data_IF_970486438280
#
_entry.id   IF_970486438280
#
_cell.length_a   1.000
_cell.length_b   1.000
_cell.length_c   1.000
_cell.angle_alpha   90.00
_cell.angle_beta   90.00
_cell.angle_gamma   90.00
#
_symmetry.space_group_name_H-M   'P 1'
#
loop_
_entity.id
_entity.type
_entity.pdbx_description
1 polymer ?
#
# COMPACT_ATOMS: atom_id res chain seq x y z
N UNK A 1 12.38 -26.80 93.01
CA UNK A 1 12.43 -24.52 92.93
C UNK A 1 11.09 -24.62 91.68
N UNK A 2 9.90 -24.33 91.99
CA UNK A 2 9.42 -23.29 91.91
C UNK A 2 8.84 -22.86 90.25
N UNK A 3 8.04 -23.23 90.18
CA UNK A 3 6.53 -22.03 89.82
C UNK A 3 7.38 -20.94 88.62
N UNK A 4 6.15 -21.14 87.80
CA UNK A 4 4.90 -19.99 87.74
C UNK A 4 3.95 -20.08 86.81
N UNK A 5 3.19 -19.61 87.15
CA UNK A 5 1.50 -19.56 86.19
C UNK A 5 1.26 -18.21 85.39
N UNK A 6 0.99 -18.91 84.14
CA UNK A 6 -0.52 -17.65 83.93
C UNK A 6 -1.05 -18.30 82.53
N UNK A 7 -2.05 -18.84 82.49
CA UNK A 7 -3.45 -18.90 81.65
C UNK A 7 -3.56 -17.16 81.06
N UNK A 8 -3.90 -17.63 79.88
CA UNK A 8 -4.93 -16.72 79.18
C UNK A 8 -5.27 -16.72 77.89
N UNK A 9 -6.42 -17.37 77.44
CA UNK A 9 -6.66 -16.87 75.76
C UNK A 9 -7.13 -17.95 74.68
N UNK A 10 -8.17 -18.10 74.79
CA UNK A 10 -8.90 -19.19 73.68
C UNK A 10 -8.85 -18.26 72.55
N UNK A 11 -8.91 -18.43 71.37
CA UNK A 11 -10.06 -18.66 70.44
C UNK A 11 -9.75 -19.79 69.28
N UNK A 12 -10.04 -20.65 68.86
CA UNK A 12 -10.32 -21.75 68.00
C UNK A 12 -10.54 -20.86 66.37
N UNK A 13 -9.86 -20.87 65.49
CA UNK A 13 -9.99 -20.75 64.01
C UNK A 13 -9.98 -21.59 62.98
N UNK A 14 -10.94 -22.48 62.65
CA UNK A 14 -11.38 -23.03 61.84
C UNK A 14 -11.17 -22.57 60.72
N UNK A 15 -10.00 -23.08 59.76
CA UNK A 15 -9.19 -22.80 58.94
C UNK A 15 -9.99 -23.70 57.61
N UNK A 16 -10.87 -22.59 57.16
CA UNK A 16 -12.04 -23.31 55.79
C UNK A 16 -10.83 -23.40 54.67
N UNK A 17 -10.22 -24.20 54.07
CA UNK A 17 -9.45 -24.44 52.99
C UNK A 17 -11.02 -24.14 51.85
N UNK A 18 -10.52 -22.84 51.50
CA UNK A 18 -11.21 -22.40 50.29
C UNK A 18 -10.63 -23.15 48.91
N UNK A 19 -10.63 -24.16 48.60
CA UNK A 19 -10.43 -24.64 47.24
C UNK A 19 -10.87 -23.41 46.16
N UNK A 20 -9.46 -22.30 46.35
CA UNK A 20 -9.91 -21.59 44.53
C UNK A 20 -9.83 -22.06 43.27
N UNK A 21 -10.61 -22.05 43.00
CA UNK A 21 -10.53 -22.51 41.80
C UNK A 21 -9.79 -21.59 40.98
N UNK A 22 -8.50 -21.65 40.76
CA UNK A 22 -7.59 -20.85 39.47
C UNK A 22 -8.10 -21.46 38.36
N UNK A 23 -9.03 -20.53 37.64
CA UNK A 23 -9.27 -20.64 36.74
C UNK A 23 -8.02 -20.12 35.51
N UNK A 24 -7.48 -20.67 34.44
CA UNK A 24 -6.61 -20.18 33.87
C UNK A 24 -6.42 -18.77 33.64
N UNK A 25 -5.88 -18.17 34.49
CA UNK A 25 -5.73 -16.44 33.69
C UNK A 25 -5.32 -16.88 31.69
N UNK A 26 -6.72 -16.82 31.19
CA UNK A 26 -6.32 -16.77 29.90
C UNK A 26 -5.31 -15.24 29.31
N UNK A 27 -4.13 -15.59 29.32
CA UNK A 27 -3.01 -14.90 28.36
C UNK A 27 -4.51 -14.48 27.13
N UNK A 28 -4.67 -13.15 27.95
CA UNK A 28 -5.39 -12.51 26.39
C UNK A 28 -4.35 -12.23 25.97
N UNK A 29 -4.38 -12.72 24.25
CA UNK A 29 -3.67 -11.91 23.10
C UNK A 29 -2.16 -12.11 22.73
N UNK A 30 -1.88 -13.82 22.72
CA UNK A 30 -0.78 -13.62 21.35
C UNK A 30 -1.45 -13.26 20.34
N UNK A 31 -1.46 -11.85 19.74
CA UNK A 31 -2.04 -11.53 18.50
C UNK A 31 -1.24 -12.46 17.64
N UNK A 32 -2.29 -13.06 16.05
CA UNK A 32 -1.97 -14.58 15.82
C UNK A 32 -1.56 -13.20 14.27
N UNK A 33 -0.43 -13.05 13.78
CA UNK A 33 0.04 -12.05 12.85
C UNK A 33 0.24 -12.67 11.82
N UNK A 34 0.26 -13.74 11.60
CA UNK A 34 0.27 -15.04 11.07
C UNK A 34 -0.87 -14.25 9.29
N UNK A 35 -0.12 -14.54 8.60
CA UNK A 35 -1.26 -14.66 7.12
C UNK A 35 -1.92 -15.53 6.64
N UNK A 36 -2.63 -15.84 6.45
CA UNK A 36 -3.63 -17.04 5.30
C UNK A 36 -2.63 -17.18 3.98
N UNK A 37 -2.62 -18.67 3.80
CA UNK A 37 -1.90 -18.87 2.36
C UNK A 37 -2.89 -18.50 1.30
N UNK A 38 -4.12 -18.09 1.49
CA UNK A 38 -4.86 -17.73 0.51
C UNK A 38 -4.46 -16.13 0.43
N UNK A 39 -4.22 -15.30 1.42
CA UNK A 39 -3.97 -13.79 1.12
C UNK A 39 -2.32 -13.79 0.76
N UNK A 40 -1.71 -14.69 1.19
CA UNK A 40 -0.14 -14.81 0.25
C UNK A 40 -0.48 -15.15 -1.31
N UNK A 41 -1.07 -16.00 -1.89
CA UNK A 41 -1.34 -15.99 -2.81
C UNK A 41 -1.86 -15.35 -3.85
N UNK A 42 -2.45 -14.35 -3.35
CA UNK A 42 -3.72 -13.42 -3.43
C UNK A 42 -2.15 -11.88 -4.01
N UNK A 43 -1.67 -11.73 -2.59
CA UNK A 43 -0.42 -10.62 -2.83
C UNK A 43 0.54 -11.01 -3.87
N UNK A 44 0.96 -12.57 -3.99
CA UNK A 44 2.13 -12.50 -4.66
C UNK A 44 1.88 -12.55 -6.52
N UNK A 45 -0.01 -12.64 -6.64
CA UNK A 45 -0.51 -12.34 -8.29
C UNK A 45 -0.70 -11.13 -8.40
N UNK A 46 -0.98 -10.36 -7.36
CA UNK A 46 -1.06 -8.66 -7.59
C UNK A 46 0.47 -7.90 -7.55
N UNK A 47 1.49 -9.14 -6.97
CA UNK A 47 2.49 -8.43 -7.47
C UNK A 47 2.84 -8.62 -9.03
N UNK A 48 2.93 -9.25 -9.80
CA UNK A 48 2.97 -9.87 -10.96
C UNK A 48 1.91 -9.29 -12.10
N UNK A 49 1.01 -8.75 -11.62
CA UNK A 49 0.00 -7.68 -12.30
C UNK A 49 0.41 -6.01 -12.13
N UNK A 50 1.23 -5.81 -10.84
CA UNK A 50 1.38 -4.53 -10.87
C UNK A 50 2.64 -3.93 -11.52
N UNK A 51 3.41 -5.56 -11.45
CA UNK A 51 4.50 -5.13 -11.93
C UNK A 51 4.68 -5.15 -13.75
N UNK A 52 3.43 -5.21 -14.56
CA UNK A 52 2.74 -5.73 -15.88
C UNK A 52 2.47 -3.83 -16.44
N UNK A 53 2.33 -3.03 -15.27
CA UNK A 53 2.10 -1.72 -15.28
C UNK A 53 3.75 -1.13 -15.96
N UNK A 54 4.36 -1.54 -15.77
CA UNK A 54 5.95 -0.93 -16.07
C UNK A 54 5.91 -1.30 -17.72
N UNK A 55 5.37 -2.06 -18.18
CA UNK A 55 5.42 -2.49 -19.53
C UNK A 55 4.57 -0.74 -20.52
N UNK A 56 3.91 0.12 -19.66
CA UNK A 56 3.38 1.39 -20.03
C UNK A 56 4.29 2.14 -19.95
N UNK A 57 4.46 2.90 -20.79
CA UNK A 57 5.06 4.10 -21.76
C UNK A 57 6.48 3.57 -22.22
N UNK A 58 6.28 2.63 -22.40
CA UNK A 58 8.06 2.49 -22.91
C UNK A 58 7.54 2.09 -24.12
N UNK A 59 9.23 2.97 -25.31
CA UNK A 59 8.89 2.97 -26.83
C UNK A 59 8.26 2.04 -27.95
N UNK A 60 8.38 0.58 -27.20
CA UNK A 60 8.74 0.06 -28.40
C UNK A 60 7.94 -1.17 -28.15
N UNK A 61 7.33 -1.78 -27.01
CA UNK A 61 6.43 -2.86 -26.77
C UNK A 61 5.35 -2.70 -25.20
N UNK A 62 4.34 -2.13 -25.96
CA UNK A 62 3.03 -1.86 -24.01
C UNK A 62 2.59 -2.71 -24.30
N UNK A 63 1.30 -2.46 -23.55
CA UNK A 63 0.26 -3.76 -23.23
C UNK A 63 -0.49 -3.43 -24.77
N UNK A 64 -0.79 -4.65 -25.54
CA UNK A 64 -1.53 -4.77 -26.29
C UNK A 64 -2.79 -5.52 -26.04
N UNK A 65 -4.37 -5.65 -26.62
CA UNK A 65 -5.34 -6.14 -26.75
C UNK A 65 -5.19 -7.70 -27.22
N UNK A 66 -5.45 -8.76 -26.96
CA UNK A 66 -6.35 -8.72 -25.80
C UNK A 66 -5.90 -8.67 -24.05
N UNK A 67 -4.43 -9.08 -23.86
CA UNK A 67 -3.43 -8.48 -23.03
C UNK A 67 -2.66 -9.50 -23.30
N UNK A 68 -1.50 -8.69 -24.11
CA UNK A 68 -0.28 -9.05 -24.26
C UNK A 68 0.45 -7.97 -23.75
N UNK A 69 1.98 -8.61 -23.89
CA UNK A 69 3.10 -7.36 -23.25
C UNK A 69 4.61 -8.41 -23.35
N UNK A 70 5.44 -7.72 -23.43
CA UNK A 70 6.49 -8.15 -23.06
C UNK A 70 7.10 -8.88 -22.00
N UNK A 71 6.37 -8.46 -20.72
CA UNK A 71 6.61 -8.95 -19.52
C UNK A 71 5.45 -10.35 -18.99
N UNK A 72 4.45 -10.23 -18.04
CA UNK A 72 4.09 -11.62 -18.03
C UNK A 72 2.43 -11.69 -17.89
N UNK A 73 2.26 -10.71 -19.11
CA UNK A 73 0.77 -10.87 -19.54
C UNK A 73 0.43 -12.17 -19.70
N UNK A 74 1.14 -13.17 -20.44
CA UNK A 74 0.58 -14.27 -20.72
C UNK A 74 0.20 -15.69 -19.62
N UNK A 75 0.75 -15.24 -18.14
CA UNK A 75 -0.15 -15.92 -16.50
C UNK A 75 -1.22 -15.42 -16.54
N UNK A 76 -1.92 -14.34 -17.25
CA UNK A 76 -3.14 -13.97 -17.23
C UNK A 76 -4.05 -14.24 -18.60
N UNK A 77 -4.37 -15.33 -18.70
CA UNK A 77 -5.11 -15.93 -20.10
C UNK A 77 -6.58 -15.09 -20.04
N UNK A 78 -7.03 -14.86 -19.22
CA UNK A 78 -8.49 -14.37 -18.84
C UNK A 78 -8.52 -12.87 -18.55
N UNK A 79 -7.54 -12.48 -19.05
CA UNK A 79 -7.73 -11.22 -18.73
C UNK A 79 -7.55 -10.00 -20.59
N UNK A 80 -8.32 -9.25 -20.38
CA UNK A 80 -8.67 -8.09 -21.29
C UNK A 80 -8.33 -6.66 -21.02
N UNK A 81 -7.23 -6.19 -21.86
CA UNK A 81 -6.98 -4.61 -21.39
C UNK A 81 -8.39 -3.74 -22.00
N UNK A 82 -8.83 -3.26 -21.58
CA UNK A 82 -9.74 -1.86 -21.30
C UNK A 82 -8.93 -1.14 -22.40
N UNK A 83 -7.65 -0.53 -21.54
CA UNK A 83 -7.30 0.90 -21.72
C UNK A 83 -5.72 0.75 -21.04
N UNK A 84 -4.88 1.68 -21.50
CA UNK A 84 -3.32 2.23 -21.19
C UNK A 84 -3.71 3.79 -20.90
N UNK A 85 -2.99 4.40 -19.99
CA UNK A 85 -2.53 5.86 -20.14
C UNK A 85 -1.42 6.41 -19.58
N UNK A 86 -1.31 7.18 -20.19
CA UNK A 86 0.49 7.97 -19.91
C UNK A 86 0.21 9.28 -19.77
N UNK A 87 0.40 9.71 -18.56
CA UNK A 87 0.37 11.58 -17.72
C UNK A 87 1.01 12.75 -18.51
N UNK A 88 2.26 12.38 -19.52
CA UNK A 88 3.36 12.83 -19.42
C UNK A 88 4.85 12.33 -19.23
N UNK A 89 5.53 13.08 -18.97
CA UNK A 89 7.33 12.85 -19.01
C UNK A 89 7.61 14.26 -17.37
N UNK A 90 6.49 14.71 -16.84
CA UNK A 90 6.35 15.15 -15.75
C UNK A 90 6.46 14.63 -14.30
N UNK A 91 6.56 15.20 -13.22
CA UNK A 91 6.39 14.26 -12.00
C UNK A 91 4.88 14.14 -11.24
N UNK A 92 4.42 14.80 -12.17
CA UNK A 92 2.53 14.17 -11.78
C UNK A 92 2.51 13.41 -12.99
N UNK A 93 3.77 12.72 -13.66
CA UNK A 93 3.03 11.02 -14.24
C UNK A 93 2.14 10.20 -13.60
N UNK A 94 1.34 9.79 -14.06
CA UNK A 94 0.83 8.46 -13.96
C UNK A 94 1.04 7.46 -14.85
N UNK A 95 1.07 6.23 -14.94
CA UNK A 95 1.42 5.59 -16.22
C UNK A 95 0.38 4.27 -15.54
N UNK A 96 -0.23 3.86 -16.35
CA UNK A 96 -0.75 2.37 -15.98
C UNK A 96 -2.06 1.94 -16.54
N UNK A 97 -2.50 0.82 -16.48
CA UNK A 97 -3.96 -0.01 -17.42
C UNK A 97 -4.94 -0.16 -16.82
N UNK A 98 -6.11 -0.25 -17.53
CA UNK A 98 -7.66 -1.01 -16.91
C UNK A 98 -7.41 -2.55 -17.44
N UNK A 99 -7.73 -3.21 -16.90
CA UNK A 99 -8.23 -4.77 -17.11
C UNK A 99 -9.25 -5.54 -16.71
N UNK A 100 -10.18 -6.20 -17.55
CA UNK A 100 -10.74 -6.67 -16.74
C UNK A 100 -10.30 -8.54 -16.70
N UNK A 101 -10.55 -9.30 -15.56
CA UNK A 101 -10.05 -10.17 -15.14
C UNK A 101 -11.78 -11.16 -15.02
N UNK A 102 -11.90 -11.44 -16.46
CA UNK A 102 -12.72 -12.59 -16.23
C UNK A 102 -12.88 -13.69 -15.59
N UNK A 103 -11.99 -14.39 -15.18
CA UNK A 103 -11.66 -15.78 -14.32
C UNK A 103 -12.26 -15.50 -12.82
N UNK A 104 -11.94 -14.59 -12.28
CA UNK A 104 -11.68 -13.76 -10.54
C UNK A 104 -12.63 -12.51 -10.79
N UNK A 105 -13.76 -12.48 -12.31
CA UNK A 105 -14.79 -11.32 -12.14
C UNK A 105 -14.14 -10.20 -11.28
N UNK A 106 -13.06 -9.39 -11.95
CA UNK A 106 -12.40 -8.09 -11.61
C UNK A 106 -12.24 -7.21 -12.30
N UNK A 107 -12.33 -6.04 -12.24
CA UNK A 107 -11.89 -4.88 -13.04
C UNK A 107 -11.04 -4.41 -12.08
N UNK A 108 -9.95 -4.52 -12.70
CA UNK A 108 -8.23 -4.16 -11.92
C UNK A 108 -7.89 -2.52 -12.66
N UNK A 109 -7.20 -1.62 -12.09
CA UNK A 109 -6.93 -0.32 -12.35
C UNK A 109 -5.28 -0.95 -11.38
N UNK A 110 -4.23 -1.18 -12.65
CA UNK A 110 -2.73 -0.80 -12.17
C UNK A 110 -1.87 0.55 -12.55
N UNK A 111 -1.77 1.19 -11.14
CA UNK A 111 -1.17 2.22 -11.01
C UNK A 111 0.48 1.87 -11.14
N UNK A 112 1.47 2.33 -11.76
CA UNK A 112 2.92 2.49 -12.14
C UNK A 112 3.62 3.09 -11.21
N UNK A 113 4.74 2.65 -10.35
CA UNK A 113 5.75 3.78 -9.99
C UNK A 113 6.62 4.49 -11.03
N UNK A 114 7.15 5.57 -10.77
CA UNK A 114 8.58 6.22 -11.42
C UNK A 114 9.61 5.07 -12.15
N UNK A 115 9.90 5.11 -13.03
CA UNK A 115 11.23 5.10 -13.68
C UNK A 115 12.58 4.96 -12.67
N UNK A 116 12.60 6.67 -12.45
CA UNK A 116 13.66 6.66 -11.85
C UNK A 116 13.01 6.92 -9.74
N UNK A 117 13.05 5.52 -9.41
CA UNK A 117 12.93 5.41 -7.89
C UNK A 117 13.77 6.51 -6.94
N UNK A 118 14.72 6.89 -7.28
CA UNK A 118 16.08 7.72 -6.80
C UNK A 118 16.10 9.24 -7.02
N UNK A 119 15.27 9.94 -7.70
CA UNK A 119 14.86 10.95 -7.93
C UNK A 119 13.74 11.23 -7.42
N UNK A 120 12.69 10.40 -7.44
CA UNK A 120 11.36 10.12 -6.48
C UNK A 120 11.75 10.41 -5.05
N UNK A 121 12.57 9.97 -4.80
CA UNK A 121 12.88 9.80 -3.18
C UNK A 121 13.43 11.01 -3.29
N UNK A 122 13.95 11.99 -4.06
CA UNK A 122 14.61 13.73 -4.00
C UNK A 122 13.90 14.29 -3.79
N UNK A 123 12.41 14.38 -5.20
CA UNK A 123 11.32 14.99 -5.34
C UNK A 123 9.92 14.71 -4.94
N UNK A 124 9.99 13.53 -3.27
CA UNK A 124 8.86 14.02 -2.67
C UNK A 124 9.42 14.67 -1.74
N UNK A 125 10.01 15.45 -1.86
CA UNK A 125 9.93 17.47 -1.75
C UNK A 125 8.68 18.00 -1.32
N UNK A 126 8.50 17.49 -0.53
CA UNK A 126 7.60 18.11 0.69
C UNK A 126 6.85 19.39 0.23
N UNK A 127 5.74 18.97 -0.52
CA UNK A 127 4.24 20.12 -0.78
C UNK A 127 3.18 20.08 0.17
N UNK A 128 3.00 20.14 1.21
CA UNK A 128 1.36 19.91 1.72
C UNK A 128 0.51 20.29 1.29
N UNK A 129 -0.48 19.41 0.57
CA UNK A 129 -2.04 19.96 0.05
C UNK A 129 -2.52 20.32 0.93
N UNK A 130 -3.63 20.95 0.91
CA UNK A 130 -5.19 20.94 1.75
C UNK A 130 -5.83 19.60 1.09
N UNK A 131 -5.99 18.28 1.43
CA UNK A 131 -7.11 17.43 0.79
C UNK A 131 -8.34 17.72 0.84
N UNK A 132 -9.24 18.24 -0.30
CA UNK A 132 -10.45 18.03 -0.58
C UNK A 132 -11.19 16.52 -0.40
N UNK A 133 -11.80 16.03 0.35
CA UNK A 133 -12.98 14.79 -0.26
C UNK A 133 -13.18 15.02 -1.66
N UNK A 134 -13.23 14.21 -2.22
CA UNK A 134 -14.08 14.00 -3.67
C UNK A 134 -15.38 13.04 -3.50
N UNK A 135 -16.27 13.19 -4.14
CA UNK A 135 -16.63 13.96 -5.59
C UNK A 135 -16.76 15.80 -4.73
N UNK A 136 -15.73 16.24 -5.00
CA UNK A 136 -16.01 18.08 -4.39
C UNK A 136 -16.25 18.36 -5.35
N UNK A 137 -17.77 19.58 -5.16
CA UNK A 137 -18.61 19.89 -5.88
C UNK A 137 -17.73 20.89 -7.01
N UNK A 138 -17.31 20.32 -7.95
CA UNK A 138 -17.07 20.79 -9.32
C UNK A 138 -18.84 21.48 -9.97
N UNK A 139 -18.81 22.32 -9.43
CA UNK A 139 -19.44 23.61 -10.32
C UNK A 139 -18.88 24.21 -10.66
N UNK A 140 -18.58 23.29 -12.49
CA UNK A 140 -17.77 23.62 -13.63
C UNK A 140 -19.16 23.98 -14.59
N UNK A 141 -19.64 24.86 -14.93
CA UNK A 141 -20.31 24.81 -16.11
C UNK A 141 -19.96 24.22 -17.36
N UNK A 142 -20.47 23.21 -17.88
CA UNK A 142 -20.10 22.69 -19.33
C UNK A 142 -21.75 22.79 -20.34
N UNK A 143 -22.23 23.50 -20.91
CA UNK A 143 -22.76 23.84 -21.52
C UNK A 143 -23.13 22.80 -22.86
N UNK A 144 -23.79 21.60 -22.83
CA UNK A 144 -23.73 20.31 -23.68
C UNK A 144 -25.17 19.95 -23.49
N UNK A 145 -25.98 20.22 -24.68
CA UNK A 145 -27.05 19.53 -25.00
C UNK A 145 -27.38 18.19 -25.20
N UNK A 146 -27.45 17.50 -24.26
CA UNK A 146 -27.36 15.51 -24.18
C UNK A 146 -28.52 15.72 -22.97
N UNK A 147 -29.41 14.56 -22.99
CA UNK A 147 -30.50 14.09 -22.21
C UNK A 147 -29.94 13.92 -20.83
N UNK A 148 -30.44 14.25 -20.02
CA UNK A 148 -29.58 14.77 -18.41
C UNK A 148 -29.80 13.47 -18.30
N UNK A 149 -30.48 12.51 -17.99
CA UNK A 149 -30.53 11.20 -17.53
C UNK A 149 -29.12 10.20 -18.14
N UNK A 150 -28.89 9.95 -19.43
CA UNK A 150 -27.53 9.52 -19.95
C UNK A 150 -26.39 10.54 -19.16
N UNK A 151 -26.63 11.18 -19.38
CA UNK A 151 -25.21 12.43 -18.68
C UNK A 151 -25.04 11.92 -16.84
N UNK A 152 -26.68 12.14 -16.01
CA UNK A 152 -26.16 11.58 -14.79
C UNK A 152 -25.82 10.37 -14.46
N UNK A 153 -26.03 9.14 -15.39
CA UNK A 153 -25.39 8.11 -15.30
C UNK A 153 -23.80 7.74 -16.24
N UNK A 154 -23.35 8.69 -16.79
CA UNK A 154 -22.05 8.95 -17.25
C UNK A 154 -21.06 9.89 -16.78
N UNK A 155 -21.57 11.17 -15.69
CA UNK A 155 -20.71 12.33 -15.25
C UNK A 155 -20.25 11.79 -13.62
N UNK A 156 -21.26 10.71 -13.23
CA UNK A 156 -21.34 10.13 -11.51
C UNK A 156 -21.36 11.66 -10.81
N UNK A 157 -22.41 12.10 -11.06
CA UNK A 157 -22.91 12.82 -10.48
C UNK A 157 -23.07 12.47 -8.98
N UNK A 158 -22.87 11.33 -8.49
CA UNK A 158 -23.46 10.92 -7.39
C UNK A 158 -22.98 12.17 -6.12
N UNK A 159 -24.09 12.75 -6.28
CA UNK A 159 -24.27 13.97 -5.35
C UNK A 159 -23.80 12.84 -3.69
N UNK A 160 -22.83 13.77 -3.23
CA UNK A 160 -22.13 13.19 -1.94
C UNK A 160 -23.48 12.89 -1.17
N UNK A 161 -23.42 12.13 -0.16
CA UNK A 161 -24.15 11.30 0.40
C UNK A 161 -24.17 12.53 1.91
N UNK A 162 -25.58 13.08 2.10
CA UNK A 162 -25.27 14.45 3.15
C UNK A 162 -24.47 13.63 4.72
N UNK A 163 -24.15 12.25 4.52
CA UNK A 163 -23.44 11.92 6.36
C UNK A 163 -22.37 11.54 5.50
N UNK A 164 -21.32 11.46 4.42
CA UNK A 164 -20.07 11.28 4.24
C UNK A 164 -19.20 11.80 4.98
N UNK A 165 -18.24 11.38 5.44
CA UNK A 165 -17.03 11.89 6.19
C UNK A 165 -16.48 13.05 6.12
N UNK A 166 -15.92 14.06 6.79
CA UNK A 166 -15.49 14.79 6.14
C UNK A 166 -14.14 14.65 6.68
N UNK A 167 -12.80 14.75 5.35
CA UNK A 167 -11.61 14.46 6.11
C UNK A 167 -10.99 16.14 6.80
N UNK A 168 -10.62 16.51 8.01
CA UNK A 168 -10.70 17.72 8.39
C UNK A 168 -9.56 18.05 8.82
N UNK A 169 -8.90 18.75 8.53
CA UNK A 169 -7.33 19.01 8.78
C UNK A 169 -6.36 18.14 8.01
N UNK A 170 -7.07 17.58 6.90
CA UNK A 170 -5.97 16.19 6.36
C UNK A 170 -5.11 17.60 5.05
N UNK A 171 -4.12 16.75 4.85
CA UNK A 171 -3.41 17.51 4.10
C UNK A 171 -2.93 16.06 3.34
N UNK A 172 -2.34 16.02 1.91
CA UNK A 172 -1.77 15.23 1.06
C UNK A 172 -0.43 15.58 0.44
N UNK A 173 0.13 14.87 0.05
CA UNK A 173 1.28 15.16 -0.83
C UNK A 173 1.00 15.71 -1.76
N UNK A 174 1.74 16.87 -2.29
CA UNK A 174 1.14 17.92 -3.77
C UNK A 174 1.18 16.68 -5.10
N UNK A 175 1.80 16.48 -5.03
CA UNK A 175 2.43 15.94 -6.28
C UNK A 175 2.04 14.35 -6.49
N UNK A 176 1.29 13.78 -5.46
CA UNK A 176 0.58 12.40 -5.59
C UNK A 176 -0.66 12.87 -6.08
N UNK A 177 -1.33 13.84 -5.42
CA UNK A 177 -2.61 14.79 -5.36
C UNK A 177 -2.74 15.06 -7.11
N UNK A 178 -1.66 15.40 -7.68
CA UNK A 178 -1.71 16.25 -9.00
C UNK A 178 -1.86 14.72 -9.42
N UNK A 179 -1.30 14.33 -9.73
CA UNK A 179 -1.44 12.35 -10.31
C UNK A 179 -2.34 11.81 -10.46
N UNK A 180 -2.71 11.76 -9.39
CA UNK A 180 -4.32 11.00 -9.36
C UNK A 180 -5.59 12.60 -9.89
N UNK A 181 -5.15 13.58 -9.37
CA UNK A 181 -6.49 14.19 -10.52
C UNK A 181 -6.28 14.01 -12.44
N UNK A 182 -5.12 14.17 -13.10
CA UNK A 182 -4.66 14.06 -13.78
C UNK A 182 -5.09 12.91 -14.09
N UNK A 183 -5.06 11.54 -13.42
CA UNK A 183 -5.24 10.21 -14.05
C UNK A 183 -6.82 10.04 -14.15
N UNK A 184 -7.94 10.81 -13.19
CA UNK A 184 -8.98 10.30 -12.81
C UNK A 184 -9.71 11.18 -14.11
N UNK A 185 -9.14 12.10 -14.55
CA UNK A 185 -9.86 12.74 -16.02
C UNK A 185 -9.59 11.98 -17.28
N UNK A 186 -8.86 11.02 -17.15
CA UNK A 186 -7.99 10.25 -18.20
C UNK A 186 -9.13 8.43 -18.30
N UNK A 187 -9.00 8.41 -16.76
CA UNK A 187 -9.30 6.75 -16.82
C UNK A 187 -11.09 6.96 -16.44
N UNK A 188 -11.30 7.79 -15.65
CA UNK A 188 -12.79 7.60 -15.12
C UNK A 188 -13.76 7.23 -16.26
N UNK A 189 -14.21 7.67 -17.27
CA UNK A 189 -14.86 7.50 -18.51
C UNK A 189 -15.00 5.55 -19.08
N UNK A 190 -13.89 5.58 -19.26
CA UNK A 190 -13.64 3.93 -19.40
C UNK A 190 -13.91 3.13 -17.41
N UNK A 191 -13.18 3.56 -16.85
CA UNK A 191 -13.61 2.56 -15.79
C UNK A 191 -15.24 2.58 -15.60
N UNK A 192 -15.53 3.58 -15.33
CA UNK A 192 -17.26 3.56 -15.39
C UNK A 192 -18.37 3.01 -16.10
N UNK A 193 -17.84 3.07 -17.02
CA UNK A 193 -18.30 2.13 -18.51
C UNK A 193 -18.27 0.55 -17.99
N UNK A 194 -16.64 0.24 -17.76
CA UNK A 194 -16.27 -1.37 -17.39
C UNK A 194 -17.38 -1.57 -16.04
N UNK A 195 -17.48 -0.70 -14.98
CA UNK A 195 -18.58 -0.62 -13.72
C UNK A 195 -19.67 -1.26 -14.00
N UNK A 196 -20.40 -0.58 -15.05
CA UNK A 196 -21.93 -0.55 -15.44
C UNK A 196 -21.79 -1.70 -16.00
N UNK A 197 -21.47 -2.00 -17.29
CA UNK A 197 -21.41 -3.31 -17.87
C UNK A 197 -20.71 -4.37 -16.92
N UNK A 198 -20.39 -4.28 -16.21
CA UNK A 198 -19.47 -5.61 -15.59
C UNK A 198 -20.28 -5.70 -13.97
N UNK A 199 -21.21 -5.35 -13.81
CA UNK A 199 -21.98 -4.88 -11.98
C UNK A 199 -21.70 -5.83 -11.50
N UNK A 200 -21.25 -7.47 -11.49
CA UNK A 200 -20.90 -8.54 -10.71
C UNK A 200 -19.53 -8.19 -10.51
N UNK A 201 -18.59 -7.31 -10.88
CA UNK A 201 -17.27 -7.51 -10.66
C UNK A 201 -16.61 -6.81 -9.66
N UNK A 202 -15.34 -7.54 -9.04
CA UNK A 202 -14.89 -6.19 -8.32
C UNK A 202 -13.68 -5.48 -8.72
N UNK A 203 -14.04 -4.30 -8.11
CA UNK A 203 -13.25 -3.22 -8.35
C UNK A 203 -11.69 -3.94 -7.38
N UNK A 204 -10.24 -3.81 -8.37
CA UNK A 204 -9.32 -3.78 -7.70
C UNK A 204 -8.27 -2.33 -7.95
N UNK A 205 -7.70 -2.19 -6.94
CA UNK A 205 -6.60 -1.15 -7.16
C UNK A 205 -5.06 -1.78 -6.74
N UNK A 206 -4.45 -1.54 -7.64
CA UNK A 206 -3.39 -2.06 -6.88
C UNK A 206 -2.34 -1.39 -7.64
N UNK A 207 -0.85 -0.91 -7.24
CA UNK A 207 0.11 0.22 -6.91
C UNK A 207 1.49 -0.25 -6.56
N UNK A 208 2.37 0.14 -7.30
CA UNK A 208 3.72 0.35 -6.57
C UNK A 208 4.55 1.47 -6.52
N UNK A 209 5.46 1.51 -5.85
CA UNK A 209 5.46 2.91 -5.31
C UNK A 209 4.68 4.13 -5.86
N UNK A 210 5.57 5.20 -5.85
CA UNK A 210 4.14 6.31 -6.11
C UNK A 210 3.25 5.92 -6.66
N UNK A 211 2.73 4.88 -7.62
CA UNK A 211 1.55 4.30 -7.71
C UNK A 211 0.57 3.28 -6.88
N UNK A 212 1.75 3.18 -5.67
CA UNK A 212 0.74 2.92 -4.43
C UNK A 212 -0.02 3.75 -3.76
N UNK A 213 0.63 5.81 -3.65
CA UNK A 213 -0.48 6.43 -3.12
C UNK A 213 -0.86 6.85 -4.03
N UNK A 214 -0.79 6.76 -5.52
CA UNK A 214 -2.04 7.51 -6.41
C UNK A 214 -3.26 6.37 -5.95
N UNK A 215 -2.88 4.82 -6.19
CA UNK A 215 -3.56 3.52 -5.86
C UNK A 215 -4.66 4.30 -4.64
N UNK A 216 -3.72 4.71 -3.35
CA UNK A 216 -4.46 5.31 -2.13
C UNK A 216 -5.68 6.26 -2.54
N UNK A 217 -5.01 7.63 -3.19
CA UNK A 217 -6.23 8.27 -3.66
C UNK A 217 -7.10 8.27 -4.53
N UNK A 218 -7.08 7.14 -5.11
CA UNK A 218 -8.01 6.79 -5.93
C UNK A 218 -8.81 6.25 -5.23
N UNK A 219 -8.54 4.97 -4.39
CA UNK A 219 -9.66 4.42 -3.63
C UNK A 219 -10.20 4.99 -2.61
N UNK A 220 -9.91 6.21 -2.49
CA UNK A 220 -11.06 7.27 -1.53
C UNK A 220 -12.04 7.88 -2.59
N UNK A 221 -11.40 8.57 -3.56
CA UNK A 221 -11.98 9.02 -4.48
C UNK A 221 -13.01 8.31 -4.79
N UNK A 222 -12.95 6.62 -5.36
CA UNK A 222 -13.64 5.74 -6.15
C UNK A 222 -14.78 5.47 -4.86
N UNK A 223 -14.02 5.36 -3.62
CA UNK A 223 -15.05 4.98 -2.52
C UNK A 223 -16.19 6.07 -2.52
N UNK A 224 -15.54 7.12 -2.12
CA UNK A 224 -16.51 8.13 -1.80
C UNK A 224 -17.83 8.60 -2.97
N UNK A 225 -17.47 7.90 -4.32
CA UNK A 225 -18.62 7.84 -5.84
C UNK A 225 -19.09 6.73 -5.18
N UNK A 226 -19.45 5.71 -4.70
CA UNK A 226 -19.89 4.98 -3.90
C UNK A 226 -19.86 3.28 -4.57
N UNK A 227 -18.36 3.59 -5.08
CA UNK A 227 -17.70 2.33 -5.17
C UNK A 227 -17.09 1.22 -4.31
N UNK A 228 -17.03 0.32 -4.05
CA UNK A 228 -16.20 -0.48 -3.32
C UNK A 228 -14.94 -1.07 -3.69
N UNK A 229 -13.65 -0.59 -3.82
CA UNK A 229 -12.86 -0.95 -3.96
C UNK A 229 -11.84 -1.79 -3.55
N UNK A 230 -10.81 -2.76 -3.23
CA UNK A 230 -10.53 -3.91 -2.73
C UNK A 230 -8.70 -2.99 -3.47
N UNK A 231 -8.31 -2.20 -2.23
CA UNK A 231 -7.01 -1.82 -2.58
C UNK A 231 -5.68 -2.22 -2.01
N UNK A 232 -4.53 -3.01 -3.27
CA UNK A 232 -2.99 -3.25 -2.62
C UNK A 232 -2.31 -2.82 -3.03
N UNK A 233 -1.11 -2.36 -2.17
CA UNK A 233 -0.05 -1.14 -2.57
C UNK A 233 1.12 -2.13 -2.23
N UNK A 234 2.33 -1.82 -2.64
CA UNK A 234 3.37 -2.45 -2.84
C UNK A 234 4.54 -1.37 -3.04
N UNK A 235 5.36 -1.22 -1.58
CA UNK A 235 6.26 -0.01 -1.34
C UNK A 235 5.41 1.12 -1.25
N UNK A 236 4.36 1.48 -0.86
CA UNK A 236 3.61 2.70 -0.76
C UNK A 236 4.46 3.89 0.36
N UNK A 237 4.55 4.73 -0.42
CA UNK A 237 5.06 6.16 0.45
C UNK A 237 4.17 6.86 1.61
N UNK A 238 4.52 7.53 2.63
CA UNK A 238 3.72 8.18 3.23
C UNK A 238 2.76 9.19 2.70
N UNK A 239 1.41 9.08 2.12
CA UNK A 239 0.45 9.75 1.42
C UNK A 239 0.32 11.08 1.92
N UNK A 240 0.11 11.40 3.12
CA UNK A 240 -0.48 13.09 3.87
C UNK A 240 -0.19 12.90 5.03
N UNK A 241 -0.94 13.32 5.95
CA UNK A 241 -0.41 14.00 7.73
C UNK A 241 -1.57 13.16 8.31
N UNK A 242 -1.26 12.95 9.67
CA UNK A 242 -2.12 12.27 10.87
C UNK A 242 -3.78 12.42 10.17
N UNK A 243 -4.23 13.83 9.63
CA UNK A 243 -5.48 13.75 9.59
C UNK A 243 -6.13 12.68 8.21
N UNK A 244 -5.52 12.65 7.58
CA UNK A 244 -5.84 12.28 6.35
C UNK A 244 -5.22 10.59 6.37
N UNK A 245 -4.39 10.02 6.98
CA UNK A 245 -3.81 8.72 7.53
C UNK A 245 -5.19 7.94 8.63
N UNK A 246 -5.67 8.83 9.44
CA UNK A 246 -6.90 7.92 9.96
C UNK A 246 -8.35 8.07 9.50
N UNK A 247 -8.43 9.24 8.40
CA UNK A 247 -9.58 9.19 7.41
C UNK A 247 -8.86 8.27 6.73
N UNK A 248 -8.40 7.82 6.28
CA UNK A 248 -8.14 6.53 5.36
C UNK A 248 -8.58 5.00 5.99
N UNK A 249 -7.77 5.01 7.52
CA UNK A 249 -7.96 3.83 8.35
C UNK A 249 -9.60 4.10 8.72
N UNK A 250 -10.39 4.80 8.94
CA UNK A 250 -11.63 4.91 9.03
C UNK A 250 -12.33 4.30 7.66
N UNK A 251 -11.91 5.29 6.94
CA UNK A 251 -12.94 4.69 5.30
C UNK A 251 -12.82 3.55 4.89
N UNK A 252 -11.66 3.09 5.60
CA UNK A 252 -11.37 1.61 5.27
C UNK A 252 -11.56 0.30 6.03
N UNK A 253 -11.72 0.53 7.23
CA UNK A 253 -11.91 0.04 8.60
C UNK A 253 -10.45 -0.92 8.77
N UNK A 254 -9.24 0.10 8.70
CA UNK A 254 -8.19 -0.83 8.86
C UNK A 254 -7.62 0.21 10.45
N UNK A 255 -6.72 -0.78 10.98
CA UNK A 255 -5.93 -0.76 12.43
C UNK A 255 -6.78 -0.85 13.55
N UNK A 256 -7.77 -1.57 13.26
CA UNK A 256 -8.45 -2.12 13.91
C UNK A 256 -8.36 -3.99 13.97
N UNK A 257 -8.92 -4.71 14.82
CA UNK A 257 -8.66 -5.97 14.99
C UNK A 257 -8.76 -6.94 13.35
N UNK A 258 -7.78 -7.74 12.75
CA UNK A 258 -7.52 -7.92 11.34
C UNK A 258 -8.62 -9.20 11.77
N UNK A 259 -9.33 -9.45 10.67
CA UNK A 259 -10.69 -10.35 10.11
C UNK A 259 -9.94 -11.49 10.75
N UNK A 260 -11.21 -12.79 10.65
CA UNK A 260 -10.41 -14.32 10.92
C UNK A 260 -10.15 -15.03 9.34
N UNK A 261 -10.54 -14.21 8.07
CA UNK A 261 -10.64 -14.23 7.04
C UNK A 261 -9.86 -12.94 6.31
N UNK A 262 -8.63 -12.74 6.64
CA UNK A 262 -7.59 -11.85 6.44
C UNK A 262 -7.88 -11.25 4.51
N UNK A 263 -8.19 -12.21 3.56
CA UNK A 263 -8.98 -11.97 2.40
C UNK A 263 -9.54 -10.56 2.68
N UNK A 264 -10.55 -10.34 3.47
CA UNK A 264 -11.64 -9.56 3.58
C UNK A 264 -10.89 -8.33 3.93
N UNK A 265 -9.81 -7.72 4.34
CA UNK A 265 -8.94 -6.92 4.24
C UNK A 265 -9.33 -5.86 2.94
N UNK A 266 -9.94 -4.64 3.00
CA UNK A 266 -9.84 -3.69 1.75
C UNK A 266 -9.29 -2.73 1.59
N UNK A 267 -8.06 -2.54 2.54
CA UNK A 267 -7.08 -1.95 1.79
C UNK A 267 -6.11 -2.94 2.83
N UNK A 268 -4.40 -2.97 1.99
CA UNK A 268 -3.22 -3.77 1.92
C UNK A 268 -2.41 -3.41 1.62
N UNK A 269 -1.15 -2.76 2.61
CA UNK A 269 -0.18 -2.01 2.36
C UNK A 269 1.14 -2.89 3.08
N UNK A 270 1.42 -3.53 1.35
CA UNK A 270 2.50 -4.38 1.40
C UNK A 270 4.00 -3.48 1.91
N UNK A 271 4.60 -3.85 2.41
CA UNK A 271 6.17 -3.19 3.00
C UNK A 271 7.19 -4.36 2.77
N UNK A 272 8.46 -3.82 2.36
CA UNK A 272 9.70 -5.12 2.34
C UNK A 272 10.56 -3.96 3.69
N UNK A 273 11.39 -5.15 4.09
CA UNK A 273 12.82 -5.32 4.97
C UNK A 273 13.32 -4.20 3.83
N UNK A 274 13.76 -3.21 5.19
CA UNK A 274 14.85 -2.02 4.18
C UNK A 274 14.28 -1.82 2.90
N UNK A 275 13.33 -1.29 2.73
CA UNK A 275 12.47 -0.42 1.84
C UNK A 275 12.42 0.86 2.24
N UNK A 276 13.31 2.08 1.66
CA UNK A 276 13.37 3.30 2.54
C UNK A 276 11.81 4.08 2.09
N UNK A 277 11.36 3.85 1.25
CA UNK A 277 10.30 4.49 0.08
C UNK A 277 8.79 4.86 1.10
N UNK A 278 8.18 3.51 2.03
CA UNK A 278 7.29 3.60 2.87
C UNK A 278 7.61 4.70 3.89
N UNK A 279 8.79 5.07 4.86
CA UNK A 279 9.59 5.74 5.31
C UNK A 279 9.23 7.23 4.98
N UNK A 280 8.89 7.05 3.49
CA UNK A 280 8.69 9.10 2.68
C UNK A 280 7.87 9.22 2.57
N UNK A 281 6.94 10.60 2.33
CA UNK A 281 8.55 11.61 3.27
C UNK A 281 8.31 11.54 5.23
N UNK A 282 9.23 12.49 5.27
CA UNK A 282 10.03 12.36 6.39
C UNK A 282 8.59 12.53 7.74
N UNK A 283 8.41 11.78 9.13
CA UNK A 283 7.46 12.02 9.79
C UNK A 283 7.50 13.47 10.18
N UNK A 284 9.26 14.08 10.53
CA UNK A 284 9.33 15.28 10.69
C UNK A 284 8.68 16.51 10.20
N UNK A 285 8.35 15.92 8.98
CA UNK A 285 7.86 17.11 7.88
C UNK A 285 5.95 16.66 7.90
N UNK A 286 5.73 16.33 9.07
CA UNK A 286 4.18 16.22 9.65
C UNK A 286 3.41 14.98 8.76
N UNK A 287 4.35 14.55 7.94
CA UNK A 287 3.60 12.70 7.66
C UNK A 287 3.58 11.81 8.19
N UNK A 288 2.59 10.71 7.82
CA UNK A 288 2.77 9.91 8.82
C UNK A 288 2.11 8.84 7.48
N UNK A 289 2.33 7.23 8.30
CA UNK A 289 1.76 6.19 7.99
C UNK A 289 0.14 5.71 8.04
N UNK A 290 -0.69 5.44 8.10
CA UNK A 290 -1.86 4.54 8.02
C UNK A 290 -1.86 2.87 8.21
N UNK A 291 -2.37 2.28 8.70
CA UNK A 291 -2.48 1.20 8.79
C UNK A 291 -2.70 0.28 7.75
N UNK A 292 -3.00 -0.98 8.47
CA UNK A 292 -2.84 -2.01 7.14
C UNK A 292 -1.82 -2.49 6.72
N UNK A 293 -0.89 -2.93 7.33
CA UNK A 293 0.46 -2.96 6.66
C UNK A 293 0.31 -4.65 6.77
N UNK A 294 0.97 -5.27 5.70
CA UNK A 294 1.67 -6.67 5.70
C UNK A 294 3.30 -6.56 5.76
N UNK A 295 3.84 -6.73 6.57
CA UNK A 295 5.19 -6.80 6.38
C UNK A 295 6.16 -8.19 5.61
N UNK A 296 6.96 -7.76 5.04
CA UNK A 296 7.53 -8.87 4.40
C UNK A 296 9.31 -8.93 5.23
N UNK A 297 9.01 -9.25 5.66
CA UNK A 297 10.78 -9.52 7.09
C UNK A 297 11.79 -9.89 6.44
N UNK A 298 11.85 -10.83 4.91
CA UNK A 298 12.61 -11.91 4.46
C UNK A 298 13.43 -10.60 3.59
N UNK A 299 14.38 -10.40 3.93
CA UNK A 299 15.33 -9.52 2.88
C UNK A 299 15.67 -9.98 1.07
N UNK A 300 15.41 -11.52 1.58
CA UNK A 300 16.29 -12.65 -0.69
C UNK A 300 14.70 -12.62 -0.93
N UNK A 301 14.66 -12.51 -2.24
CA UNK A 301 13.61 -13.10 -3.04
C UNK A 301 13.51 -14.27 -3.31
N UNK A 302 12.66 -15.43 -3.34
CA UNK A 302 11.60 -14.99 -2.90
C UNK A 302 10.79 -15.56 -1.44
N UNK A 303 9.89 -14.25 -0.44
CA UNK A 303 9.78 -14.75 0.53
C UNK A 303 8.45 -15.87 0.35
N UNK A 304 8.57 -16.70 1.77
CA UNK A 304 7.60 -17.69 1.89
C UNK A 304 6.74 -17.41 2.64
N UNK A 305 5.57 -17.66 2.95
CA UNK A 305 4.05 -17.10 3.92
C UNK A 305 4.57 -17.35 5.48
N UNK A 306 5.99 -17.90 6.33
CA UNK A 306 6.46 -17.31 7.26
C UNK A 306 7.08 -16.11 7.22
N UNK A 307 7.72 -15.63 5.79
CA UNK A 307 8.65 -14.25 6.12
C UNK A 307 7.45 -13.15 6.09
N UNK A 308 6.10 -13.15 5.82
CA UNK A 308 4.91 -11.92 6.08
C UNK A 308 4.05 -12.12 7.68
N UNK A 309 4.32 -10.70 7.54
CA UNK A 309 2.98 -10.72 8.95
C UNK A 309 2.41 -9.36 8.94
N UNK A 310 1.53 -9.26 9.46
CA UNK A 310 0.12 -8.62 9.69
C UNK A 310 0.67 -7.59 11.21
N UNK A 311 0.67 -5.89 10.70
CA UNK A 311 1.23 -5.20 11.27
C UNK A 311 0.03 -4.39 12.21
N UNK A 312 0.37 -3.99 13.44
CA UNK A 312 -0.65 -3.49 14.34
C UNK A 312 -0.16 -1.89 14.25
N UNK A 313 -1.65 -1.43 13.73
CA UNK A 313 -1.78 -0.14 13.77
C UNK A 313 -0.57 0.68 12.97
N UNK A 314 -0.57 1.93 13.28
CA UNK A 314 0.26 2.71 12.18
C UNK A 314 1.30 2.35 12.85
N UNK A 315 2.49 2.50 13.78
CA UNK A 315 3.48 2.57 14.16
C UNK A 315 4.55 1.23 14.61
N UNK A 316 3.88 0.33 13.88
CA UNK A 316 4.44 -1.00 14.51
C UNK A 316 5.56 -1.12 14.73
N UNK A 317 6.47 -0.78 15.88
CA UNK A 317 7.98 -1.41 15.71
C UNK A 317 8.74 -2.53 15.69
N UNK A 318 7.56 -3.51 15.21
CA UNK A 318 8.52 -4.89 14.58
C UNK A 318 8.24 -4.89 13.14
N UNK A 319 7.72 -3.63 12.46
CA UNK A 319 7.40 -3.77 11.33
C UNK A 319 8.24 -2.99 10.85
N UNK A 320 7.78 -2.10 9.23
CA UNK A 320 9.05 -1.03 8.83
C UNK A 320 8.87 0.39 9.69
N UNK A 321 7.89 0.79 10.55
CA UNK A 321 8.20 1.82 11.34
C UNK A 321 8.89 1.51 12.10
N UNK A 322 9.53 0.39 13.18
CA UNK A 322 10.63 -0.18 13.10
C UNK A 322 12.15 0.11 12.75
N UNK A 323 12.07 0.70 11.56
CA UNK A 323 13.50 1.27 10.50
C UNK A 323 13.54 2.76 10.60
N UNK A 324 12.46 3.59 11.15
CA UNK A 324 12.12 4.73 11.18
C UNK A 324 13.22 5.74 11.89
N UNK A 325 14.27 5.89 11.62
CA UNK A 325 15.47 6.83 12.45
C UNK A 325 15.15 8.07 12.57
N UNK A 326 13.94 8.48 12.49
CA UNK A 326 13.69 9.82 13.00
C UNK A 326 12.98 9.45 14.10
N UNK A 327 12.22 8.49 14.41
CA UNK A 327 11.66 8.40 15.65
C UNK A 327 12.42 8.14 16.86
N UNK A 328 13.96 7.74 16.42
CA UNK A 328 14.83 7.28 17.42
C UNK A 328 15.96 8.50 18.29
N UNK A 329 15.34 9.85 17.56
CA UNK A 329 16.16 11.19 18.48
C UNK A 329 17.16 11.50 17.73
N UNK A 330 17.22 10.91 16.29
CA UNK A 330 18.91 11.48 16.18
C UNK A 330 17.64 12.93 15.10
N UNK A 331 18.00 13.71 15.64
CA UNK A 331 17.52 15.05 14.97
C UNK A 331 18.07 15.75 13.70
N UNK A 332 17.85 14.86 12.55
CA UNK A 332 18.77 15.16 11.50
C UNK A 332 18.17 16.38 10.47
N UNK A 333 18.96 17.43 10.14
CA UNK A 333 18.27 18.46 9.81
C UNK A 333 18.09 18.31 8.40
N UNK A 334 17.04 19.04 7.59
CA UNK A 334 16.38 19.10 6.11
C UNK A 334 17.89 18.99 5.36
N UNK A 335 18.89 20.08 5.65
CA UNK A 335 20.35 20.02 5.03
C UNK A 335 21.15 18.98 5.23
N UNK A 336 21.64 18.14 6.15
CA UNK A 336 22.00 17.09 6.35
C UNK A 336 21.79 16.04 5.63
N UNK A 337 20.62 15.73 5.33
CA UNK A 337 19.64 14.32 4.62
C UNK A 337 19.93 14.73 3.03
N UNK A 338 19.79 16.13 2.50
CA UNK A 338 20.28 16.34 1.16
C UNK A 338 21.30 16.69 0.59
N UNK A 339 22.18 17.30 1.81
CA UNK A 339 24.18 16.92 1.23
C UNK A 339 24.08 15.72 1.15
N UNK A 340 23.62 14.34 2.15
CA UNK A 340 24.05 13.08 2.18
C UNK A 340 23.76 13.07 0.46
N UNK A 341 22.62 13.14 0.24
CA UNK A 341 22.02 12.32 -0.38
C UNK A 341 22.34 12.82 -2.38
N UNK A 342 23.35 14.24 -2.16
CA UNK A 342 23.94 15.12 -3.34
C UNK A 342 25.15 14.77 -3.61
N UNK A 343 25.78 14.73 -2.23
CA UNK A 343 27.34 14.13 -2.33
C UNK A 343 27.52 13.07 -2.71
N UNK A 344 26.61 12.09 -2.65
CA UNK A 344 26.39 10.35 -3.30
C UNK A 344 26.21 10.28 -4.22
N UNK A 345 25.70 11.51 -5.33
CA UNK A 345 25.47 11.22 -6.40
C UNK A 345 26.50 11.68 -7.89
N UNK A 346 26.90 12.40 -7.36
CA UNK A 346 28.23 13.02 -8.21
C UNK A 346 29.50 12.14 -8.08
N UNK A 347 29.66 10.82 -7.12
CA UNK A 347 30.60 9.94 -7.19
C UNK A 347 30.18 8.82 -8.19
N UNK A 348 29.12 8.76 -8.59
CA UNK A 348 28.59 7.78 -9.57
C UNK A 348 29.33 7.90 -11.03
N UNK A 349 29.84 8.94 -10.96
CA UNK A 349 30.56 9.37 -12.58
C UNK A 349 31.96 8.53 -12.31
N UNK A 350 32.67 8.29 -11.59
CA UNK A 350 33.92 7.44 -11.10
C UNK A 350 34.01 6.34 -10.41
N UNK A 351 33.99 5.18 -10.90
CA UNK A 351 34.43 4.06 -10.50
C UNK A 351 35.59 3.87 -10.27
N UNK A 352 36.53 3.21 -9.11
CA UNK A 352 35.94 1.96 -8.92
C UNK A 352 36.30 1.41 -7.36
N UNK A 353 35.73 0.57 -6.60
CA UNK A 353 35.86 0.38 -5.67
C UNK A 353 36.26 0.75 -4.31
N UNK A 354 35.08 1.69 -3.68
CA UNK A 354 35.67 2.16 -2.00
C UNK A 354 33.89 2.43 -1.60
N UNK A 355 33.37 1.64 -0.72
CA UNK A 355 31.93 1.70 0.27
C UNK A 355 32.32 2.36 1.24
N UNK A 356 31.72 3.48 1.44
CA UNK A 356 31.31 3.95 3.33
C UNK A 356 30.32 3.78 3.55
N UNK A 357 29.86 3.80 4.46
CA UNK A 357 28.73 3.16 4.98
C UNK A 357 27.70 3.64 5.93
N UNK A 358 26.37 4.17 5.26
CA UNK A 358 25.30 5.10 6.09
C UNK A 358 23.89 5.05 5.59
N UNK A 359 23.94 4.77 4.32
CA UNK A 359 22.48 3.83 3.97
C UNK A 359 22.72 3.95 2.35
N UNK A 360 22.43 2.76 1.93
CA UNK A 360 22.88 1.70 0.55
C UNK A 360 22.19 2.49 -0.44
N UNK A 361 22.23 3.36 -1.25
CA UNK A 361 21.68 3.63 -2.25
C UNK A 361 21.11 2.27 -3.26
N UNK A 362 22.16 1.16 -2.85
CA UNK A 362 21.50 -0.04 -3.50
C UNK A 362 20.34 -0.59 -2.82
N UNK A 363 19.88 -0.71 -1.21
CA UNK A 363 18.46 -0.58 -0.69
C UNK A 363 17.57 0.02 -1.41
N UNK A 364 17.42 1.42 -1.46
CA UNK A 364 17.03 2.11 -2.38
C UNK A 364 16.49 1.75 -4.21
N UNK A 365 17.31 0.45 -4.21
CA UNK A 365 17.66 0.35 -5.72
C UNK A 365 16.51 -1.48 -5.39
N UNK A 366 17.38 -1.83 -4.58
CA UNK A 366 16.83 -3.63 -4.28
C UNK A 366 15.47 -4.12 -3.81
N UNK A 367 15.87 -3.20 -2.40
CA UNK A 367 14.83 -3.46 -1.60
C UNK A 367 13.27 -3.19 -2.11
N UNK A 368 13.31 -1.86 -2.24
CA UNK A 368 12.09 -1.28 -3.06
C UNK A 368 11.63 -1.30 -4.11
N UNK A 369 11.98 -2.48 -4.99
CA UNK A 369 11.54 -3.64 -6.01
C UNK A 369 11.61 -4.93 -5.96
N UNK A 370 11.86 -4.90 -4.82
CA UNK A 370 11.35 -6.69 -3.91
C UNK A 370 10.58 -7.28 -3.57
N UNK A 371 9.68 -7.38 -4.11
CA UNK A 371 7.99 -7.04 -3.41
C UNK A 371 7.77 -8.99 -4.00
N UNK A 372 7.66 -10.09 -3.54
CA UNK A 372 7.83 -11.68 -3.98
C UNK A 372 8.42 -12.13 -5.36
N UNK A 373 8.95 -10.83 -6.12
CA UNK A 373 9.29 -10.80 -7.17
C UNK A 373 10.32 -9.03 -7.72
N UNK A 374 11.28 -9.22 -8.23
CA UNK A 374 12.02 -7.79 -8.20
C UNK A 374 11.17 -7.68 -9.69
N UNK A 375 10.07 -6.50 -9.34
CA UNK A 375 9.93 -5.38 -10.05
C UNK A 375 10.17 -4.29 -10.31
N UNK A 376 9.30 -3.59 -11.47
CA UNK A 376 9.81 -2.44 -12.29
C UNK A 376 10.33 -2.82 -13.44
N UNK A 377 10.43 -3.49 -14.26
CA UNK A 377 10.92 -4.19 -15.19
C UNK A 377 10.16 -4.88 -16.69
N UNK A 378 9.80 -4.15 -17.59
CA UNK A 378 8.47 -4.52 -18.49
C UNK A 378 10.30 -5.66 -19.31
N UNK A 379 10.18 -7.05 -19.41
CA UNK A 379 11.26 -7.82 -19.68
C UNK A 379 10.66 -9.11 -19.97
N UNK A 380 11.15 -10.19 -21.06
CA UNK A 380 10.56 -11.30 -21.07
C UNK A 380 10.09 -12.80 -19.86
N UNK A 381 9.16 -12.62 -19.66
CA UNK A 381 9.11 -13.64 -18.48
C UNK A 381 9.30 -12.92 -17.13
N UNK A 382 9.14 -11.44 -16.47
CA UNK A 382 9.47 -10.70 -15.61
C UNK A 382 11.51 -11.13 -15.50
N UNK A 383 11.87 -10.42 -14.23
CA UNK A 383 13.00 -9.79 -14.39
C UNK A 383 14.05 -11.56 -14.07
N UNK A 384 14.78 -12.01 -14.86
CA UNK A 384 15.33 -13.30 -15.13
C UNK A 384 16.61 -14.00 -13.84
N UNK A 385 16.75 -12.75 -13.29
CA UNK A 385 17.93 -13.15 -11.93
C UNK A 385 16.91 -12.69 -10.91
N UNK A 386 15.47 -12.36 -10.62
CA UNK A 386 14.59 -11.84 -9.60
C UNK A 386 13.85 -12.17 -9.24
N UNK A 387 14.51 -13.83 -8.70
CA UNK A 387 14.27 -14.71 -7.64
C UNK A 387 12.06 -14.89 -8.04
N UNK A 388 12.17 -16.11 -8.45
CA UNK A 388 10.90 -17.20 -8.06
C UNK A 388 10.58 -18.09 -8.79
N UNK A 389 11.90 -19.10 -9.18
CA UNK A 389 12.31 -20.31 -9.65
C UNK A 389 11.30 -21.08 -8.95
N UNK A 390 10.82 -20.41 -7.65
CA UNK A 390 9.84 -21.12 -6.86
C UNK A 390 8.92 -21.42 -7.02
N UNK A 391 7.97 -20.30 -7.14
CA UNK A 391 6.40 -20.80 -7.45
C UNK A 391 6.59 -20.79 -9.01
N UNK A 392 7.37 -20.70 -9.96
CA UNK A 392 6.96 -21.39 -11.17
C UNK A 392 7.03 -22.88 -11.02
N UNK A 393 7.60 -23.81 -10.08
CA UNK A 393 7.25 -25.09 -10.02
C UNK A 393 6.12 -25.77 -9.50
N UNK A 394 5.15 -25.01 -8.70
CA UNK A 394 4.02 -25.25 -7.86
C UNK A 394 2.61 -25.03 -9.03
N UNK A 395 2.72 -25.45 -10.35
CA UNK A 395 1.92 -25.03 -10.91
C UNK A 395 1.23 -26.08 -11.32
N UNK A 396 2.26 -27.28 -11.25
CA UNK A 396 1.53 -28.69 -12.09
C UNK A 396 0.70 -29.53 -10.54
N UNK A 397 0.54 -29.44 -9.42
CA UNK A 397 -0.07 -29.59 -7.99
C UNK A 397 -1.19 -28.78 -7.83
N UNK A 398 -1.59 -27.73 -8.29
CA UNK A 398 -2.79 -27.19 -7.67
C UNK A 398 -4.27 -26.84 -8.92
#
# INVERSE_FOLDING_TARGET
MRSDLLLLGIFGQLILVVAGFQAPLLRHGASDRNISAALFTELEELARIVDISYCVGSTSFGISKPFSCLSRCTDFPHFELVTTWNTGPLLSDSCGYIALDHGKKRVIVAFRGTYSIANTVVDLSTVPQKYVPYPGGDEGNIPLDVSQEIIKGIKGDAKRSPNEPKCLNCTVHMGFHSSWLNTRNQILPDLQTQLFTHPQYRLTLVGHSLGGAVAALAGLDLLARGYDPIITTFGEPRVGNVGLAKYLDERFNVGGKIPEDDTKLRYRRVTHVDDPVPLLPLTGWGYTMHAGEIYIAKSDLSPDIADLQHCEGDTDGKCIAGQDATVQGQTLTRRDLLASVKDEIDEVTTEPWGIPSRYKLWQLFFAHRDYFWRLGLCVPGGDPLGGGGKYAHEKEDL
#
